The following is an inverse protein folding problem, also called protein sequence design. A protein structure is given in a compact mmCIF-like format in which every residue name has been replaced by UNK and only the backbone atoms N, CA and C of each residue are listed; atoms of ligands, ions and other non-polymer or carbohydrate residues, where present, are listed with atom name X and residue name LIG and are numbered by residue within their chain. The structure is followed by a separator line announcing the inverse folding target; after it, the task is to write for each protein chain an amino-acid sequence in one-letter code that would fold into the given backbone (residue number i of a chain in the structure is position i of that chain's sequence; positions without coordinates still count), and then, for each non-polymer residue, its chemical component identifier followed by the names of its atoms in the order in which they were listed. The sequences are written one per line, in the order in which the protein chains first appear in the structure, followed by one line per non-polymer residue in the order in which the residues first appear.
data_IF_657089025556
#
_entry.id   IF_657089025556
#
_cell.length_a   1.000
_cell.length_b   1.000
_cell.length_c   1.000
_cell.angle_alpha   90.00
_cell.angle_beta   90.00
_cell.angle_gamma   90.00
#
_symmetry.space_group_name_H-M   'P 1'
#
loop_
_entity.id
_entity.type
_entity.pdbx_description
1 polymer ?
#
# COMPACT_ATOMS: atom_id res chain seq x y z
N UNK A 1 -24.22 15.56 4.22
CA UNK A 1 -24.39 14.53 5.29
C UNK A 1 -25.68 13.72 4.60
N UNK A 2 -26.06 13.80 3.38
CA UNK A 2 -26.90 13.17 2.56
C UNK A 2 -26.62 11.74 1.98
N UNK A 3 -25.64 11.77 1.86
CA UNK A 3 -24.99 10.18 1.45
C UNK A 3 -25.24 8.96 1.82
N UNK A 4 -25.59 9.12 3.29
CA UNK A 4 -25.80 7.65 3.82
C UNK A 4 -26.80 7.63 4.95
N UNK A 5 -27.61 6.37 4.14
CA UNK A 5 -29.09 6.14 5.40
C UNK A 5 -28.80 6.06 6.62
N UNK A 6 -29.44 6.54 7.58
CA UNK A 6 -29.43 5.90 9.54
C UNK A 6 -28.55 5.42 10.33
N UNK A 7 -27.82 4.49 9.48
CA UNK A 7 -26.24 3.92 10.45
C UNK A 7 -25.52 3.72 8.87
N UNK A 8 -24.04 4.38 9.01
CA UNK A 8 -22.93 3.42 8.03
C UNK A 8 -22.80 1.91 8.87
N UNK A 9 -22.51 0.94 8.00
CA UNK A 9 -22.19 -0.46 7.59
C UNK A 9 -20.97 0.18 7.14
N UNK A 10 -19.39 -0.64 7.57
CA UNK A 10 -18.64 -0.96 6.62
C UNK A 10 -18.35 -2.80 6.90
N UNK A 11 -17.66 -2.75 6.27
CA UNK A 11 -17.03 -3.85 5.61
C UNK A 11 -15.75 -4.37 4.85
N UNK A 12 -14.95 -4.85 6.16
CA UNK A 12 -13.43 -4.99 6.27
C UNK A 12 -13.04 -6.55 5.40
N UNK A 13 -12.57 -6.57 4.24
CA UNK A 13 -12.05 -7.93 4.04
C UNK A 13 -10.68 -8.35 4.46
N UNK A 14 -10.22 -9.16 4.16
CA UNK A 14 -8.77 -9.47 4.82
C UNK A 14 -8.81 -9.30 6.45
N UNK A 15 -9.84 -9.06 7.60
CA UNK A 15 -9.86 -8.76 8.67
C UNK A 15 -8.42 -9.43 9.40
N UNK A 16 -8.10 -10.91 9.53
CA UNK A 16 -6.99 -11.25 9.79
C UNK A 16 -6.11 -10.69 9.18
N UNK A 17 -5.58 -10.40 8.60
CA UNK A 17 -4.15 -9.77 8.23
C UNK A 17 -3.76 -8.78 8.72
N UNK A 18 -2.57 -7.93 8.47
CA UNK A 18 -1.34 -7.12 9.05
C UNK A 18 -2.66 -5.78 8.52
N UNK A 19 -2.17 -5.24 7.58
CA UNK A 19 -3.06 -4.56 7.27
C UNK A 19 -4.64 -4.06 7.77
N UNK A 20 -5.38 -5.22 7.85
CA UNK A 20 -6.42 -4.59 8.44
C UNK A 20 -6.09 -4.62 9.92
N UNK A 21 -5.12 -4.86 10.75
CA UNK A 21 -4.69 -4.75 12.20
C UNK A 21 -4.53 -2.90 12.57
N UNK A 22 -3.71 -2.58 11.18
CA UNK A 22 -3.60 -1.56 11.07
C UNK A 22 -4.13 -0.55 11.35
N UNK A 23 -5.78 -0.95 9.70
CA UNK A 23 -6.53 0.10 9.85
C UNK A 23 -7.49 0.14 10.92
N UNK A 24 -7.72 -1.39 11.87
CA UNK A 24 -8.68 -1.42 12.70
C UNK A 24 -8.04 -0.31 14.37
N UNK A 25 -6.33 -0.36 13.96
CA UNK A 25 -5.54 0.15 15.03
C UNK A 25 -6.20 2.13 14.98
N UNK A 26 -6.11 2.37 13.86
CA UNK A 26 -6.68 3.84 13.78
C UNK A 26 -7.86 3.86 14.02
N UNK A 27 -8.77 3.19 13.54
CA UNK A 27 -10.12 3.59 13.69
C UNK A 27 -10.42 3.01 15.51
N UNK A 28 -9.74 2.45 15.95
CA UNK A 28 -10.43 2.53 17.61
C UNK A 28 -9.43 3.76 18.22
N UNK A 29 -8.49 4.47 17.60
CA UNK A 29 -8.44 5.97 18.01
C UNK A 29 -8.96 6.66 17.72
N UNK A 30 -9.59 6.92 16.18
CA UNK A 30 -10.74 7.55 15.99
C UNK A 30 -11.77 7.62 16.58
N UNK A 31 -12.98 6.68 17.18
CA UNK A 31 -13.57 7.08 17.95
C UNK A 31 -14.14 7.10 18.88
N UNK A 32 -12.87 7.66 19.60
CA UNK A 32 -12.64 8.19 21.17
C UNK A 32 -12.26 9.91 20.88
N UNK A 33 -11.87 10.24 19.49
CA UNK A 33 -11.48 11.33 19.26
C UNK A 33 -12.28 12.21 18.79
N UNK A 34 -13.15 12.93 19.89
CA UNK A 34 -14.23 14.04 18.86
C UNK A 34 -13.43 14.85 18.15
N UNK A 35 -12.12 15.26 17.83
CA UNK A 35 -11.80 15.83 17.11
C UNK A 35 -11.13 15.24 15.86
N UNK A 36 -11.54 14.08 15.56
CA UNK A 36 -11.35 13.45 14.57
C UNK A 36 -12.44 13.37 13.21
N UNK A 37 -11.95 13.97 12.17
CA UNK A 37 -13.06 14.05 11.11
C UNK A 37 -14.10 13.19 11.33
N UNK A 38 -13.54 11.46 11.38
CA UNK A 38 -14.60 10.70 11.17
C UNK A 38 -15.38 10.17 12.39
N UNK A 39 -15.26 10.75 13.66
CA UNK A 39 -15.66 10.66 15.09
C UNK A 39 -17.32 10.30 14.75
N UNK A 40 -17.48 11.58 14.14
CA UNK A 40 -19.14 11.40 14.25
C UNK A 40 -20.33 10.23 12.59
N UNK A 41 -19.08 9.97 12.04
CA UNK A 41 -19.53 8.81 10.97
C UNK A 41 -19.51 7.63 11.66
N UNK A 42 -18.08 7.47 12.49
CA UNK A 42 -18.18 5.70 12.98
C UNK A 42 -18.24 5.49 14.50
N UNK A 43 -18.88 6.65 15.57
CA UNK A 43 -19.14 6.66 16.50
C UNK A 43 -20.64 5.44 17.05
N UNK A 44 -21.36 5.08 15.95
CA UNK A 44 -22.28 4.43 15.59
C UNK A 44 -22.10 2.98 14.64
N UNK A 45 -20.99 3.01 13.80
CA UNK A 45 -20.79 2.34 12.95
C UNK A 45 -21.11 0.42 12.92
N UNK A 46 -21.44 -0.32 12.32
CA UNK A 46 -21.31 -1.33 12.69
C UNK A 46 -19.98 -1.97 11.25
N UNK A 47 -19.07 -2.45 11.95
CA UNK A 47 -18.24 -3.58 11.24
C UNK A 47 -17.86 -4.17 11.46
N UNK A 48 -18.21 -5.13 9.83
CA UNK A 48 -18.62 -6.71 9.24
C UNK A 48 -17.25 -6.90 8.94
N UNK A 49 -16.58 -7.46 10.42
CA UNK A 49 -14.83 -7.96 10.06
C UNK A 49 -15.17 -9.58 8.66
N UNK A 50 -14.88 -9.75 7.77
CA UNK A 50 -14.61 -10.71 6.45
C UNK A 50 -13.11 -11.51 6.55
N UNK A 51 -13.05 -12.78 6.84
CA UNK A 51 -11.91 -13.11 6.26
C UNK A 51 -12.46 -15.10 6.13
N UNK A 52 -11.44 -15.50 5.64
CA UNK A 52 -11.51 -16.71 4.80
C UNK A 52 -11.50 -17.86 6.47
N UNK A 53 -10.27 -16.99 7.29
CA UNK A 53 -10.37 -17.37 8.35
C UNK A 53 -9.96 -16.23 9.27
N UNK A 54 -11.09 -16.66 10.28
CA UNK A 54 -11.15 -15.05 11.50
C UNK A 54 -10.08 -15.67 12.41
N UNK A 55 -9.57 -14.59 12.92
CA UNK A 55 -9.34 -14.52 14.43
C UNK A 55 -9.83 -14.72 15.59
N UNK A 56 -9.93 -15.31 16.82
CA UNK A 56 -10.78 -15.19 18.00
C UNK A 56 -11.43 -13.45 18.34
N UNK A 57 -12.28 -13.92 18.66
CA UNK A 57 -13.16 -12.55 19.32
C UNK A 57 -12.57 -11.49 20.11
N UNK A 58 -11.67 -12.39 21.23
CA UNK A 58 -10.86 -12.27 22.01
C UNK A 58 -9.83 -11.29 21.47
N UNK A 59 -9.48 -11.81 20.82
CA UNK A 59 -8.12 -11.40 19.67
C UNK A 59 -8.55 -9.73 19.50
N UNK A 60 -9.50 -9.08 18.59
CA UNK A 60 -10.02 -8.25 18.84
C UNK A 60 -10.65 -7.57 19.50
N UNK A 61 -11.00 -7.86 20.81
CA UNK A 61 -11.50 -6.98 21.69
C UNK A 61 -10.41 -6.56 22.75
N UNK A 62 -9.49 -7.34 22.67
CA UNK A 62 -8.07 -6.85 23.28
C UNK A 62 -7.16 -5.88 22.91
N UNK A 63 -7.26 -6.20 21.50
CA UNK A 63 -6.65 -5.02 19.97
C UNK A 63 -7.24 -3.62 20.24
N UNK A 64 -8.54 -3.89 19.87
CA UNK A 64 -9.56 -2.37 19.54
C UNK A 64 -10.44 -2.36 20.58
N UNK A 65 -10.46 -2.19 21.91
CA UNK A 65 -11.40 -1.68 22.87
C UNK A 65 -12.71 -1.15 23.19
N UNK A 66 -12.30 -0.03 21.97
CA UNK A 66 -13.34 0.81 21.61
C UNK A 66 -14.08 0.72 20.65
N UNK A 67 -13.97 -0.40 20.03
CA UNK A 67 -14.42 -0.86 18.77
C UNK A 67 -15.26 -2.36 19.05
N UNK A 68 -15.22 -2.98 19.67
CA UNK A 68 -15.82 -4.02 20.66
C UNK A 68 -17.28 -4.42 20.45
N UNK A 69 -18.07 -3.72 20.81
CA UNK A 69 -19.34 -3.74 20.77
C UNK A 69 -20.05 -3.54 19.14
N UNK A 70 -19.39 -2.53 17.81
CA UNK A 70 -19.19 -2.31 16.78
C UNK A 70 -18.40 -3.69 15.73
N UNK A 71 -18.14 -4.63 16.45
CA UNK A 71 -17.42 -5.59 15.29
C UNK A 71 -18.23 -6.66 15.55
N UNK A 72 -18.61 -7.71 14.28
CA UNK A 72 -19.32 -8.65 13.71
C UNK A 72 -18.30 -9.33 13.13
N UNK A 73 -18.03 -10.37 13.30
CA UNK A 73 -17.07 -11.25 12.91
C UNK A 73 -18.31 -12.15 11.99
N UNK A 74 -17.22 -12.92 10.61
CA UNK A 74 -17.76 -13.71 9.68
C UNK A 74 -16.56 -14.31 8.78
N UNK A 75 -16.70 -15.48 8.93
CA UNK A 75 -15.73 -16.52 7.69
C UNK A 75 -16.61 -16.40 6.83
N UNK A 76 -16.13 -16.18 5.80
CA UNK A 76 -16.95 -16.05 3.88
C UNK A 76 -15.17 -15.77 2.93
N UNK A 77 -15.89 -17.42 2.40
CA UNK A 77 -14.68 -17.55 1.47
C UNK A 77 -15.22 -16.31 -0.05
N UNK A 78 -14.19 -15.00 -0.59
CA UNK A 78 -14.94 -14.23 -1.36
C UNK A 78 -14.28 -14.94 -2.82
N UNK A 79 -14.74 -16.11 -3.28
CA UNK A 79 -14.72 -17.01 -4.27
C UNK A 79 -15.82 -17.47 -3.84
N UNK A 80 -16.19 -17.55 -3.13
CA UNK A 80 -18.05 -17.52 -3.07
C UNK A 80 -19.17 -16.80 -3.34
N UNK A 81 -19.14 -16.49 -4.24
CA UNK A 81 -19.97 -15.06 -5.01
C UNK A 81 -20.79 -14.94 -4.35
N UNK A 82 -21.79 -16.04 -4.05
CA UNK A 82 -23.01 -15.94 -3.72
C UNK A 82 -23.18 -15.64 -2.38
N UNK A 83 -22.49 -16.31 -1.54
CA UNK A 83 -22.15 -15.78 -0.01
C UNK A 83 -21.92 -14.69 0.32
N UNK A 84 -20.44 -14.34 -0.60
CA UNK A 84 -20.26 -13.05 -0.53
C UNK A 84 -21.48 -11.59 -0.42
N UNK A 85 -22.11 -11.73 -2.10
CA UNK A 85 -23.17 -10.89 -2.36
C UNK A 85 -24.50 -10.57 -1.34
N UNK A 86 -24.90 -11.91 -0.89
CA UNK A 86 -26.01 -12.25 0.12
C UNK A 86 -25.22 -11.18 1.49
N UNK A 87 -23.95 -11.76 2.18
CA UNK A 87 -23.55 -10.96 3.10
C UNK A 87 -23.90 -8.98 2.63
N UNK A 88 -23.01 -8.93 1.28
CA UNK A 88 -22.78 -7.08 1.60
C UNK A 88 -24.23 -6.67 1.63
N UNK A 89 -25.38 -7.64 1.13
CA UNK A 89 -26.80 -6.94 1.04
C UNK A 89 -27.42 -6.83 2.77
N UNK A 90 -27.01 -8.16 3.22
CA UNK A 90 -28.06 -8.09 4.67
C UNK A 90 -27.22 -7.55 5.94
N UNK A 91 -25.63 -7.20 5.46
CA UNK A 91 -24.84 -6.50 6.36
C UNK A 91 -25.08 -5.08 6.00
N UNK A 92 -26.05 -4.39 5.06
CA UNK A 92 -26.14 -3.19 4.55
C UNK A 92 -25.19 -2.35 4.62
N UNK A 93 -24.18 -3.22 3.75
CA UNK A 93 -22.76 -2.35 3.61
C UNK A 93 -22.69 -1.62 2.97
N UNK A 94 -22.09 -0.56 3.42
CA UNK A 94 -22.14 1.10 2.95
C UNK A 94 -20.61 1.43 1.94
N UNK A 95 -19.77 0.77 2.61
CA UNK A 95 -18.69 1.02 2.23
C UNK A 95 -17.69 -0.55 2.40
N UNK A 96 -16.97 -1.12 1.66
CA UNK A 96 -15.75 -1.69 1.23
C UNK A 96 -14.49 -1.61 1.08
N UNK A 97 -13.66 -2.08 2.65
CA UNK A 97 -12.19 -1.73 2.54
C UNK A 97 -11.64 -3.26 2.54
N UNK A 98 -10.94 -3.16 1.48
CA UNK A 98 -10.52 -4.47 1.02
C UNK A 98 -9.01 -4.33 0.79
N UNK A 99 -7.98 -4.93 1.87
CA UNK A 99 -7.34 -5.25 2.49
C UNK A 99 -6.40 -7.25 1.95
N UNK A 100 -7.87 -7.40 1.51
CA UNK A 100 -7.62 -9.01 0.85
C UNK A 100 -6.62 -9.28 -0.03
N UNK A 101 -6.44 -10.66 -0.31
CA UNK A 101 -5.85 -11.37 -1.64
C UNK A 101 -6.84 -11.43 -2.79
N UNK A 102 -8.07 -10.98 -2.34
CA UNK A 102 -9.28 -10.91 -3.83
C UNK A 102 -9.03 -10.60 -4.44
N UNK A 103 -9.63 -11.27 -5.89
CA UNK A 103 -9.90 -10.26 -7.36
C UNK A 103 -10.67 -9.23 -7.08
N UNK A 104 -9.70 -7.84 -7.11
CA UNK A 104 -10.04 -6.23 -7.09
C UNK A 104 -11.34 -6.21 -8.16
N UNK A 105 -11.60 -6.64 -9.59
CA UNK A 105 -11.96 -6.18 -10.13
C UNK A 105 -13.62 -7.25 -10.09
N UNK A 106 -13.81 -8.25 -9.50
CA UNK A 106 -14.91 -9.28 -8.73
C UNK A 106 -15.17 -8.04 -7.73
N UNK A 107 -14.70 -7.54 -6.67
CA UNK A 107 -15.10 -7.09 -5.68
C UNK A 107 -15.42 -5.57 -5.98
N UNK A 108 -14.75 -4.83 -6.68
CA UNK A 108 -15.47 -4.10 -7.50
C UNK A 108 -16.72 -3.95 -7.95
N UNK A 109 -16.97 -4.43 -9.02
CA UNK A 109 -17.89 -5.19 -9.68
C UNK A 109 -19.29 -5.46 -8.96
N UNK A 110 -19.02 -5.59 -7.55
CA UNK A 110 -20.05 -6.62 -6.83
C UNK A 110 -20.31 -5.07 -5.83
N UNK A 111 -19.39 -4.44 -5.91
CA UNK A 111 -19.61 -3.00 -5.24
C UNK A 111 -20.57 -1.91 -6.03
N UNK A 112 -19.83 -2.19 -7.44
CA UNK A 112 -20.75 -1.75 -8.36
C UNK A 112 -22.55 -1.85 -8.95
N UNK A 113 -22.15 -2.80 -8.44
CA UNK A 113 -23.69 -3.44 -8.55
C UNK A 113 -24.97 -2.93 -7.76
N UNK A 114 -24.17 -2.60 -6.35
CA UNK A 114 -25.26 -2.50 -5.46
C UNK A 114 -24.60 -1.02 -5.13
N UNK A 115 -24.19 -0.42 -5.34
CA UNK A 115 -23.91 1.32 -5.71
C UNK A 115 -22.73 1.14 -3.78
N UNK A 116 -22.03 0.60 -3.55
CA UNK A 116 -21.18 0.38 -2.38
C UNK A 116 -19.81 1.06 -2.54
N UNK A 117 -19.42 2.04 -2.43
CA UNK A 117 -18.30 2.91 -1.68
C UNK A 117 -17.23 1.42 -1.60
N UNK A 118 -15.97 1.32 -1.91
CA UNK A 118 -14.87 0.57 -2.24
C UNK A 118 -13.31 1.61 -2.28
N UNK A 119 -12.90 0.42 -1.41
CA UNK A 119 -11.09 1.40 -1.08
C UNK A 119 -10.44 0.09 -0.87
N UNK A 120 -9.40 -0.30 -1.60
CA UNK A 120 -8.09 -0.84 -1.38
C UNK A 120 -7.09 -0.50 -1.15
N UNK A 121 -5.69 -1.47 -0.96
CA UNK A 121 -4.27 -0.44 -0.65
C UNK A 121 -3.79 -1.40 -2.01
N UNK A 122 -4.05 -2.70 -2.88
CA UNK A 122 -3.49 -2.85 -4.06
C UNK A 122 -4.46 -3.62 -5.04
N UNK A 123 -3.75 -3.75 -6.25
CA UNK A 123 -4.69 -4.62 -7.56
C UNK A 123 -4.52 -6.13 -7.00
N UNK A 124 -5.02 -7.14 -7.03
CA UNK A 124 -5.37 -8.60 -6.89
C UNK A 124 -6.01 -8.80 -7.73
N UNK A 125 -5.40 -9.84 -8.77
CA UNK A 125 -6.26 -10.34 -9.54
C UNK A 125 -6.07 -12.27 -9.41
N UNK A 126 -6.75 -12.92 -8.88
CA UNK A 126 -6.29 -15.00 -8.82
C UNK A 126 -6.10 -15.17 -10.36
N UNK A 127 -6.64 -15.14 -11.24
CA UNK A 127 -6.31 -15.22 -12.56
C UNK A 127 -5.24 -15.00 -13.53
N UNK A 128 -4.63 -14.00 -12.77
CA UNK A 128 -3.33 -13.35 -12.92
C UNK A 128 -2.03 -14.22 -12.45
N UNK A 129 -2.59 -14.52 -10.87
CA UNK A 129 -1.78 -14.89 -10.18
C UNK A 129 -1.13 -16.52 -9.98
N UNK A 130 -2.39 -17.33 -10.92
CA UNK A 130 -2.18 -18.49 -10.87
C UNK A 130 -1.71 -18.85 -12.56
N UNK A 131 -1.56 -18.17 -13.31
CA UNK A 131 -0.73 -18.54 -14.71
C UNK A 131 0.51 -17.91 -14.95
N UNK A 132 1.36 -19.06 -14.47
CA UNK A 132 2.98 -19.19 -14.78
C UNK A 132 3.51 -18.52 -15.92
N UNK A 133 2.96 -18.35 -16.72
CA UNK A 133 3.11 -18.19 -18.34
C UNK A 133 3.11 -16.59 -18.31
N UNK A 134 2.73 -15.50 -16.61
CA UNK A 134 2.61 -14.55 -16.96
C UNK A 134 3.80 -14.19 -15.80
N UNK A 135 4.56 -15.14 -15.49
CA UNK A 135 6.02 -15.04 -14.14
C UNK A 135 6.75 -13.75 -14.80
N UNK A 136 7.19 -12.94 -13.93
CA UNK A 136 8.10 -11.48 -14.60
C UNK A 136 6.82 -10.37 -14.68
N UNK A 137 5.74 -10.56 -15.56
CA UNK A 137 4.82 -10.14 -15.79
C UNK A 137 3.50 -9.47 -15.19
N UNK A 138 3.34 -10.32 -13.87
CA UNK A 138 1.68 -10.72 -13.25
C UNK A 138 1.57 -8.67 -13.05
N UNK A 139 2.32 -7.68 -11.96
CA UNK A 139 1.72 -6.31 -12.22
C UNK A 139 0.96 -6.02 -13.32
N UNK A 140 2.35 -5.76 -14.01
CA UNK A 140 1.61 -5.29 -15.57
C UNK A 140 0.43 -6.04 -16.05
N UNK A 141 -0.02 -7.15 -15.91
CA UNK A 141 -0.80 -7.55 -16.78
C UNK A 141 -2.15 -7.26 -15.58
N UNK A 142 -2.33 -7.71 -14.14
CA UNK A 142 -2.94 -7.09 -13.25
C UNK A 142 -3.57 -5.64 -13.49
N UNK A 143 -2.43 -4.65 -13.81
CA UNK A 143 -3.16 -3.62 -13.77
C UNK A 143 -3.56 -3.06 -15.30
N UNK A 144 -3.61 -3.63 -16.19
CA UNK A 144 -3.75 -4.03 -17.57
C UNK A 144 -5.48 -4.64 -17.85
N UNK A 145 -5.49 -5.29 -16.98
CA UNK A 145 -6.72 -6.01 -17.10
C UNK A 145 -7.53 -4.94 -16.27
N UNK A 146 -7.73 -4.55 -15.12
CA UNK A 146 -8.41 -3.36 -14.07
C UNK A 146 -9.02 -2.63 -15.13
N UNK A 147 -7.63 -1.28 -16.05
CA UNK A 147 -8.01 -0.49 -16.88
C UNK A 147 -8.84 -0.60 -17.52
N UNK A 148 -9.08 -2.10 -18.60
CA UNK A 148 -9.48 -2.34 -19.22
C UNK A 148 -11.24 -1.99 -18.86
N UNK A 149 -11.34 -2.80 -17.49
CA UNK A 149 -12.52 -3.03 -16.62
C UNK A 149 -13.69 -0.94 -16.03
N UNK A 150 -12.24 -0.26 -15.77
CA UNK A 150 -12.28 0.53 -14.67
C UNK A 150 -13.48 1.95 -15.10
N UNK A 151 -13.71 2.01 -16.31
CA UNK A 151 -14.74 2.69 -17.07
C UNK A 151 -16.11 2.15 -16.75
N UNK A 152 -16.29 0.99 -16.44
CA UNK A 152 -17.48 0.38 -16.39
C UNK A 152 -17.75 0.39 -14.66
N UNK A 153 -16.93 1.00 -14.03
CA UNK A 153 -17.68 1.10 -12.67
C UNK A 153 -18.37 2.85 -12.36
N UNK A 154 -19.48 2.83 -12.93
CA UNK A 154 -20.35 4.21 -12.90
C UNK A 154 -21.13 4.28 -11.72
N UNK A 155 -21.75 3.37 -10.67
CA UNK A 155 -22.62 3.66 -9.89
C UNK A 155 -21.88 3.35 -8.42
N UNK A 156 -20.35 3.21 -8.43
CA UNK A 156 -19.52 3.45 -6.92
C UNK A 156 -18.46 4.52 -6.68
N UNK A 157 -18.15 4.71 -6.12
CA UNK A 157 -17.12 5.75 -5.36
C UNK A 157 -16.14 4.72 -5.47
N UNK A 158 -15.68 4.17 -5.42
CA UNK A 158 -14.30 3.64 -5.55
C UNK A 158 -12.46 4.61 -5.45
N UNK A 159 -11.66 4.22 -4.50
CA UNK A 159 -10.51 4.55 -4.40
C UNK A 159 -9.61 3.30 -4.68
N UNK A 160 -8.68 3.07 -5.37
CA UNK A 160 -7.86 2.01 -5.71
C UNK A 160 -6.33 2.29 -5.49
N UNK A 161 -5.64 1.39 -5.24
CA UNK A 161 -4.32 1.65 -4.25
C UNK A 161 -3.94 2.57 -3.68
N UNK A 162 -4.91 2.85 -2.40
CA UNK A 162 -5.34 4.20 -1.11
C UNK A 162 -4.17 3.39 -0.08
N UNK A 163 -3.32 2.33 0.27
CA UNK A 163 -1.94 1.99 1.10
C UNK A 163 -0.58 2.97 1.08
N UNK A 164 0.17 2.53 1.41
CA UNK A 164 1.28 3.42 1.15
C UNK A 164 2.16 3.07 -0.06
N UNK A 165 2.28 2.27 -0.86
CA UNK A 165 2.69 2.39 -2.10
C UNK A 165 1.96 1.18 -2.71
N UNK A 166 0.78 1.49 -3.50
CA UNK A 166 0.57 2.78 -4.10
C UNK A 166 -0.23 3.10 -2.59
N UNK A 167 -0.61 4.54 -3.27
CA UNK A 167 -1.48 5.56 -2.34
C UNK A 167 -0.63 6.37 -1.80
N UNK A 168 -0.07 6.63 -0.85
CA UNK A 168 0.04 7.73 0.09
C UNK A 168 1.50 8.51 -0.77
N UNK A 169 2.59 7.76 -1.65
CA UNK A 169 3.42 8.09 -2.45
C UNK A 169 2.70 8.90 -3.50
N UNK A 170 2.02 8.16 -4.55
CA UNK A 170 0.80 9.18 -5.44
C UNK A 170 0.77 10.23 -5.23
N UNK A 171 0.26 10.56 -3.60
CA UNK A 171 -0.28 12.03 -3.00
C UNK A 171 1.01 13.18 -2.70
N UNK A 172 1.72 12.26 -2.21
CA UNK A 172 3.78 13.32 -1.90
C UNK A 172 3.94 13.92 -3.09
N UNK A 173 3.71 12.73 -4.86
CA UNK A 173 4.40 13.28 -6.11
C UNK A 173 3.50 14.64 -6.19
N UNK A 174 2.19 14.49 -5.98
CA UNK A 174 0.65 15.76 -6.62
C UNK A 174 1.42 17.03 -5.82
N UNK A 175 1.49 17.01 -4.61
CA UNK A 175 1.88 17.48 -3.64
C UNK A 175 3.10 18.67 -4.15
N UNK A 176 4.50 17.66 -4.43
CA UNK A 176 6.01 18.18 -4.71
C UNK A 176 5.58 18.82 -5.95
N UNK A 177 5.05 18.24 -6.96
CA UNK A 177 4.33 19.09 -8.49
C UNK A 177 3.51 20.15 -8.07
N UNK A 178 2.76 20.56 -7.17
CA UNK A 178 1.73 21.77 -6.77
C UNK A 178 3.61 23.02 -6.59
N UNK A 179 4.10 22.66 -5.88
CA UNK A 179 5.21 23.24 -5.54
C UNK A 179 5.89 24.08 -6.51
N UNK A 180 6.31 23.31 -7.46
CA UNK A 180 6.83 23.69 -9.06
C UNK A 180 5.61 23.62 -10.07
N UNK A 181 4.46 24.75 -10.16
CA UNK A 181 4.22 24.31 -11.49
C UNK A 181 3.94 24.44 -12.87
N UNK A 182 5.52 25.39 -12.40
CA UNK A 182 5.93 25.73 -14.25
C UNK A 182 6.70 24.68 -14.62
N UNK A 183 7.34 24.09 -13.98
CA UNK A 183 8.58 22.76 -14.25
C UNK A 183 7.53 21.23 -14.07
N UNK A 184 8.09 21.02 -14.95
CA UNK A 184 7.87 19.47 -15.10
C UNK A 184 9.46 18.47 -14.82
N UNK A 185 9.13 17.69 -13.82
CA UNK A 185 9.65 16.74 -13.82
C UNK A 185 10.46 15.67 -14.95
N UNK A 186 11.77 15.73 -14.80
CA UNK A 186 12.02 14.38 -15.71
C UNK A 186 11.81 12.46 -15.71
N UNK A 187 11.74 12.69 -13.83
CA UNK A 187 11.97 11.02 -13.68
C UNK A 187 11.23 11.73 -12.03
N UNK A 188 10.28 10.42 -11.49
CA UNK A 188 9.80 9.85 -10.36
C UNK A 188 10.53 9.08 -9.56
N UNK A 189 11.41 8.69 -8.43
CA UNK A 189 11.56 7.42 -8.18
C UNK A 189 10.75 7.54 -6.58
N UNK A 190 9.88 6.51 -6.68
CA UNK A 190 9.29 5.82 -5.30
C UNK A 190 10.53 5.34 -4.46
N UNK A 191 10.77 5.67 -3.49
CA UNK A 191 11.47 4.95 -2.56
C UNK A 191 11.44 4.66 -0.75
N UNK A 192 11.73 3.24 -0.94
CA UNK A 192 11.84 2.64 0.64
C UNK A 192 12.97 1.99 0.70
N UNK A 193 13.02 2.26 1.87
CA UNK A 193 14.48 1.64 3.06
C UNK A 193 14.01 1.31 3.72
N UNK A 194 13.29 0.05 4.04
CA UNK A 194 13.10 -0.85 5.77
C UNK A 194 14.03 -1.83 5.85
N UNK A 195 14.67 -0.05 6.83
CA UNK A 195 15.78 -0.76 8.16
C UNK A 195 15.53 -1.88 9.14
N UNK A 196 13.86 -2.46 9.34
CA UNK A 196 13.09 -3.38 10.43
C UNK A 196 13.62 -4.60 10.44
N UNK A 197 14.42 -4.98 11.53
CA UNK A 197 14.59 -6.45 11.30
C UNK A 197 14.99 -6.46 13.36
N UNK A 198 14.70 -8.15 13.59
CA UNK A 198 15.09 -8.85 15.08
C UNK A 198 15.91 -7.88 15.77
N UNK A 199 16.01 -6.89 16.59
CA UNK A 199 16.56 -6.30 17.98
C UNK A 199 17.47 -7.77 18.61
N UNK A 200 17.40 -9.03 18.87
CA UNK A 200 17.87 -9.65 19.29
C UNK A 200 18.64 -10.78 18.20
N UNK A 201 19.75 -11.09 17.87
CA UNK A 201 20.29 -11.68 16.70
C UNK A 201 20.02 -13.39 16.97
N UNK A 202 20.08 -12.99 18.28
CA UNK A 202 19.57 -14.88 18.53
C UNK A 202 18.97 -15.53 18.23
N UNK A 203 17.48 -14.61 17.68
CA UNK A 203 16.37 -15.32 17.32
C UNK A 203 16.17 -15.67 15.69
N UNK A 204 17.43 -15.21 15.06
CA UNK A 204 17.35 -15.77 13.64
C UNK A 204 17.31 -16.87 13.35
N UNK A 205 16.38 -17.47 12.75
CA UNK A 205 16.17 -18.73 12.05
C UNK A 205 17.08 -19.17 10.77
N UNK A 206 17.56 -20.07 10.72
CA UNK A 206 18.41 -20.53 9.42
C UNK A 206 17.44 -20.73 8.45
N UNK A 207 17.64 -20.41 7.12
CA UNK A 207 16.80 -21.08 6.32
C UNK A 207 15.30 -20.15 6.20
N UNK A 208 15.08 -18.77 6.47
CA UNK A 208 13.80 -17.87 6.88
C UNK A 208 14.33 -16.68 6.49
N UNK A 209 13.13 -16.12 5.34
CA UNK A 209 13.37 -14.56 5.00
C UNK A 209 12.24 -13.74 5.92
N UNK A 210 12.75 -12.67 6.15
CA UNK A 210 12.20 -11.88 7.12
C UNK A 210 11.45 -10.51 6.11
N UNK A 211 10.53 -9.80 6.74
CA UNK A 211 10.15 -9.22 5.92
C UNK A 211 9.34 -7.94 7.12
N UNK A 212 8.67 -7.16 6.79
CA UNK A 212 7.81 -5.88 7.41
C UNK A 212 6.16 -5.83 7.28
N UNK A 213 5.88 -6.97 6.29
CA UNK A 213 5.06 -6.80 5.27
C UNK A 213 4.96 -8.57 4.67
N UNK A 214 3.89 -8.84 3.22
CA UNK A 214 3.79 -10.19 3.01
C UNK A 214 4.64 -10.50 2.48
N UNK A 215 5.55 -11.96 2.88
CA UNK A 215 6.52 -12.11 2.13
C UNK A 215 6.40 -13.27 1.10
N UNK A 216 5.65 -13.45 0.90
CA UNK A 216 5.29 -14.36 -0.51
C UNK A 216 4.90 -12.75 -1.71
N UNK A 217 4.40 -11.71 -1.18
CA UNK A 217 4.36 -10.92 -2.37
C UNK A 217 5.78 -10.19 -2.52
N UNK A 218 6.51 -9.67 -1.45
CA UNK A 218 8.14 -9.18 -1.69
C UNK A 218 8.23 -10.90 -2.18
N UNK A 219 8.26 -11.93 -2.50
CA UNK A 219 9.20 -12.34 -3.32
C UNK A 219 8.48 -12.67 -4.65
N UNK A 220 7.29 -12.05 -5.15
CA UNK A 220 6.33 -12.19 -6.23
C UNK A 220 7.18 -11.24 -7.01
N UNK A 221 7.87 -10.53 -6.58
CA UNK A 221 8.44 -8.91 -6.90
C UNK A 221 10.33 -9.06 -6.86
N UNK A 222 10.26 -9.48 -5.96
CA UNK A 222 11.99 -9.54 -5.96
C UNK A 222 12.42 -10.78 -6.55
N UNK A 223 11.90 -12.18 -7.01
CA UNK A 223 12.02 -12.93 -7.38
C UNK A 223 11.49 -13.53 -8.93
N UNK A 224 10.56 -13.09 -8.60
CA UNK A 224 9.37 -14.06 -9.78
C UNK A 224 9.12 -12.71 -10.89
N UNK A 225 9.87 -11.48 -10.71
CA UNK A 225 9.47 -10.25 -11.69
C UNK A 225 10.98 -9.92 -12.08
N UNK A 226 11.32 -9.31 -13.23
CA UNK A 226 12.11 -8.45 -13.78
C UNK A 226 12.10 -7.09 -13.27
N UNK A 227 13.24 -6.47 -13.08
CA UNK A 227 13.33 -4.96 -12.57
C UNK A 227 12.49 -3.89 -13.84
N UNK A 228 11.72 -3.19 -13.81
CA UNK A 228 10.70 -2.83 -14.20
C UNK A 228 10.85 -1.03 -13.88
N UNK A 229 10.92 -0.39 -15.08
CA UNK A 229 10.13 1.16 -15.03
C UNK A 229 9.58 1.67 -16.01
N UNK A 230 8.84 2.67 -15.62
CA UNK A 230 8.05 3.13 -16.94
C UNK A 230 8.97 4.50 -17.89
N UNK A 231 9.13 4.69 -18.81
CA UNK A 231 9.47 5.89 -19.59
C UNK A 231 8.59 5.91 -21.08
N UNK A 232 8.18 7.16 -21.29
CA UNK A 232 6.81 7.65 -22.26
C UNK A 232 5.75 6.94 -22.57
N UNK A 233 5.28 6.67 -21.18
CA UNK A 233 4.06 5.85 -20.87
C UNK A 233 4.18 4.62 -21.14
N UNK A 234 5.35 3.99 -21.43
CA UNK A 234 5.36 2.57 -21.65
C UNK A 234 6.58 1.74 -20.58
N UNK A 235 5.89 0.94 -19.96
CA UNK A 235 6.66 -0.43 -19.00
C UNK A 235 8.00 -0.76 -19.81
N UNK A 236 9.35 -0.36 -19.13
CA UNK A 236 10.20 -1.21 -20.00
C UNK A 236 10.57 -2.07 -18.68
N UNK A 237 11.54 -3.40 -19.61
CA UNK A 237 11.83 -4.17 -18.18
C UNK A 237 13.37 -4.54 -19.11
N UNK A 238 14.19 -4.72 -17.51
CA UNK A 238 15.45 -5.37 -17.46
C UNK A 238 15.82 -6.89 -17.06
N UNK A 239 16.03 -7.82 -18.50
CA UNK A 239 16.14 -8.73 -18.61
C UNK A 239 17.38 -9.62 -17.46
N UNK A 240 17.06 -9.05 -15.82
CA UNK A 240 17.92 -9.40 -14.93
C UNK A 240 17.25 -9.61 -14.03
N UNK A 241 17.94 -10.18 -12.90
CA UNK A 241 17.40 -10.25 -11.31
C UNK A 241 17.40 -9.23 -10.67
N UNK A 242 16.29 -8.97 -10.15
CA UNK A 242 15.99 -7.71 -9.19
C UNK A 242 16.97 -7.13 -8.54
N UNK A 243 18.00 -8.25 -7.57
CA UNK A 243 18.66 -8.04 -6.72
C UNK A 243 20.59 -7.82 -7.45
N UNK A 244 20.41 -8.24 -8.83
CA UNK A 244 21.66 -8.08 -9.98
C UNK A 244 22.24 -6.46 -9.72
N UNK A 245 21.31 -5.33 -9.57
CA UNK A 245 21.85 -4.13 -9.32
C UNK A 245 20.98 -3.39 -8.44
N UNK A 246 21.39 -2.33 -8.15
CA UNK A 246 20.84 -1.30 -7.01
C UNK A 246 21.35 0.07 -7.48
N UNK A 247 20.64 0.85 -7.07
CA UNK A 247 20.42 2.43 -7.95
C UNK A 247 20.49 3.40 -6.01
N UNK A 248 21.71 4.58 -6.71
CA UNK A 248 21.64 5.29 -6.22
C UNK A 248 20.04 6.23 -5.55
N UNK A 249 20.30 6.45 -4.60
CA UNK A 249 18.69 7.56 -3.52
C UNK A 249 19.46 7.87 -2.98
N UNK A 250 19.58 9.80 -3.03
CA UNK A 250 19.72 11.15 -2.25
C UNK A 250 18.54 11.54 -1.81
N UNK A 251 18.38 11.86 -0.31
CA UNK A 251 17.05 12.73 0.16
C UNK A 251 17.57 13.58 1.09
N UNK A 252 18.66 14.71 0.73
CA UNK A 252 19.24 15.19 1.37
C UNK A 252 20.17 15.00 2.73
N UNK A 253 20.62 14.29 3.44
CA UNK A 253 21.54 13.99 4.21
C UNK A 253 21.37 12.34 4.45
N UNK A 254 20.19 11.64 3.82
CA UNK A 254 20.07 10.05 3.62
C UNK A 254 20.28 9.69 2.35
N UNK A 255 21.58 8.78 2.45
CA UNK A 255 21.75 8.01 1.35
C UNK A 255 21.79 6.79 1.18
N UNK A 256 21.24 6.12 0.31
CA UNK A 256 20.75 4.31 0.23
C UNK A 256 21.18 4.15 -1.13
N UNK A 257 20.83 2.74 -1.17
CA UNK A 257 21.27 2.25 -2.58
C UNK A 257 19.69 1.32 -2.50
N UNK A 258 18.64 1.06 -3.28
CA UNK A 258 17.73 0.35 -3.78
C UNK A 258 17.70 -0.73 -4.70
N UNK A 259 17.19 -1.69 -4.82
CA UNK A 259 17.20 -2.02 -6.29
C UNK A 259 15.41 -1.73 -7.09
N UNK A 260 15.50 -1.59 -8.18
CA UNK A 260 14.82 -1.22 -9.23
C UNK A 260 13.82 -2.48 -9.17
N UNK A 261 12.13 -2.14 -8.59
CA UNK A 261 11.29 -3.30 -8.61
C UNK A 261 9.72 -3.11 -9.13
N UNK A 262 9.56 -3.86 -9.73
CA UNK A 262 8.05 -4.00 -10.12
C UNK A 262 7.19 -3.03 -9.00
N UNK A 263 6.19 -2.11 -9.91
CA UNK A 263 5.05 -1.44 -8.43
C UNK A 263 4.06 -1.12 -9.07
N UNK A 264 2.72 -1.02 -8.76
CA UNK A 264 1.32 -0.70 -9.09
C UNK A 264 1.68 0.68 -9.75
N UNK A 265 2.42 1.53 -8.59
CA UNK A 265 1.92 3.25 -8.35
C UNK A 265 3.02 3.44 -9.55
N UNK A 266 4.03 2.60 -10.32
CA UNK A 266 4.96 2.90 -11.06
C UNK A 266 4.33 3.29 -12.62
N UNK A 267 3.42 2.24 -13.08
CA UNK A 267 2.76 1.59 -14.04
C UNK A 267 1.30 3.30 -13.88
N UNK A 268 0.89 3.63 -12.91
CA UNK A 268 -0.08 4.36 -12.72
C UNK A 268 0.46 6.14 -12.85
N UNK A 269 1.29 6.48 -12.13
CA UNK A 269 1.70 7.41 -12.30
C UNK A 269 3.16 7.61 -13.75
N UNK A 270 3.37 6.51 -14.00
CA UNK A 270 4.45 6.69 -15.61
C UNK A 270 3.10 6.67 -16.83
N UNK A 271 1.96 6.20 -16.40
CA UNK A 271 0.86 6.62 -17.48
C UNK A 271 0.40 7.88 -17.74
N UNK A 272 0.26 8.39 -16.85
CA UNK A 272 -0.85 9.66 -16.50
C UNK A 272 0.09 11.01 -16.94
N UNK A 273 2.07 10.48 -15.87
CA UNK A 273 2.48 11.53 -16.33
C UNK A 273 4.00 11.45 -17.46
N UNK A 274 4.78 12.09 -17.89
CA UNK A 274 5.16 11.40 -19.41
C UNK A 274 7.12 11.99 -18.48
N UNK A 275 7.33 10.78 -17.60
CA UNK A 275 8.32 10.98 -17.08
C UNK A 275 8.83 9.91 -16.87
N UNK A 276 9.87 9.34 -16.37
CA UNK A 276 10.55 8.41 -15.99
C UNK A 276 9.99 7.94 -14.95
N UNK A 277 9.44 6.92 -14.14
CA UNK A 277 9.13 6.42 -13.02
C UNK A 277 9.87 5.29 -12.52
N UNK A 278 10.08 5.07 -11.46
CA UNK A 278 10.53 3.22 -11.06
C UNK A 278 11.01 3.56 -9.28
N UNK A 279 10.47 2.10 -9.05
CA UNK A 279 10.76 1.93 -7.30
C UNK A 279 11.57 1.61 -7.29
N UNK A 280 12.30 2.09 -5.86
CA UNK A 280 13.61 1.91 -5.83
C UNK A 280 13.94 1.07 -3.74
N UNK A 281 14.13 0.03 -3.79
CA UNK A 281 13.67 -0.69 -2.80
C UNK A 281 14.26 -1.10 -1.97
N UNK A 282 14.63 -0.44 -0.93
CA UNK A 282 15.88 -1.67 0.21
C UNK A 282 15.31 -2.15 1.18
N UNK A 283 15.10 -3.14 1.02
CA UNK A 283 14.57 -4.50 2.44
C UNK A 283 16.09 -4.65 3.52
N UNK A 284 15.72 -4.87 4.65
CA UNK A 284 16.37 -4.87 5.75
C UNK A 284 18.19 -5.88 5.43
N UNK A 285 19.03 -5.51 5.95
CA UNK A 285 20.33 -5.91 5.58
C UNK A 285 20.60 -7.54 5.57
N UNK A 286 19.79 -8.02 6.30
CA UNK A 286 19.52 -9.52 6.39
C UNK A 286 18.78 -10.27 5.11
N UNK A 287 18.36 -10.40 4.67
CA UNK A 287 17.24 -10.21 3.95
C UNK A 287 18.07 -10.08 2.66
N UNK A 288 18.10 -8.97 2.35
CA UNK A 288 19.24 -8.00 1.44
C UNK A 288 20.37 -9.27 0.69
N UNK A 289 21.33 -9.42 1.71
CA UNK A 289 22.06 -10.20 1.64
C UNK A 289 22.33 -11.74 1.31
N UNK A 290 21.06 -12.39 2.10
CA UNK A 290 20.34 -13.38 1.93
C UNK A 290 19.89 -14.03 0.01
N UNK A 291 19.79 -12.92 -0.53
CA UNK A 291 19.13 -12.94 -1.86
C UNK A 291 20.58 -12.90 -2.54
N UNK A 292 21.24 -11.69 -2.41
CA UNK A 292 22.35 -11.97 -3.20
C UNK A 292 23.16 -13.14 -3.20
N UNK A 293 23.29 -13.26 -1.77
CA UNK A 293 24.00 -14.96 -1.80
C UNK A 293 23.86 -16.10 -2.59
N UNK A 294 22.27 -16.22 -3.10
CA UNK A 294 21.68 -17.19 -3.68
C UNK A 294 21.25 -16.71 -5.30
N UNK A 295 21.88 -15.56 -5.67
CA UNK A 295 21.26 -15.20 -6.99
C UNK A 295 21.42 -16.07 -8.20
N UNK A 296 22.52 -17.12 -8.22
CA UNK A 296 22.68 -18.46 -9.23
C UNK A 296 21.21 -19.58 -9.04
N UNK A 297 20.44 -19.05 -7.85
CA UNK A 297 19.54 -19.99 -6.87
C UNK A 297 18.46 -19.50 -6.46
N UNK A 298 18.16 -17.84 -7.00
CA UNK A 298 17.69 -17.24 -6.18
C UNK A 298 15.56 -18.08 -5.86
N UNK A 299 15.41 -18.34 -7.12
CA UNK A 299 14.27 -19.65 -6.97
C UNK A 299 14.43 -20.54 -5.89
N UNK A 300 14.87 -20.89 -5.23
CA UNK A 300 15.22 -21.88 -3.85
C UNK A 300 14.95 -21.61 -2.70
N UNK A 301 14.94 -20.00 -2.63
CA UNK A 301 14.51 -19.05 -1.40
C UNK A 301 13.17 -19.16 -1.42
N UNK A 302 11.75 -19.46 -2.35
CA UNK A 302 10.85 -19.72 -2.17
C UNK A 302 10.70 -20.93 -1.02
N UNK A 303 11.37 -21.96 -1.29
CA UNK A 303 11.37 -22.91 -0.37
C UNK A 303 11.60 -22.99 1.12
N UNK A 304 12.06 -21.70 1.86
CA UNK A 304 12.62 -21.44 2.65
C UNK A 304 11.08 -20.96 3.67
N UNK A 305 11.43 -20.97 4.75
CA UNK A 305 10.56 -20.50 5.67
C UNK A 305 10.15 -18.86 5.48
N UNK A 306 9.49 -18.20 5.91
CA UNK A 306 8.41 -16.81 5.76
C UNK A 306 8.51 -16.44 6.91
N UNK A 307 9.01 -14.92 7.67
CA UNK A 307 8.46 -14.15 8.74
C UNK A 307 7.94 -13.20 8.26
N UNK A 308 6.99 -12.29 8.67
CA UNK A 308 6.44 -11.71 8.66
C UNK A 308 7.07 -10.97 10.30
N UNK A 309 7.48 -9.87 10.22
CA UNK A 309 8.29 -8.96 12.28
C UNK A 309 6.60 -8.96 12.38
N UNK A 310 6.26 -9.38 13.62
CA UNK A 310 5.14 -8.95 14.67
C UNK A 310 5.76 -8.68 16.06
N UNK A 311 5.76 -7.24 16.16
CA UNK A 311 6.76 -6.66 17.23
C UNK A 311 5.67 -7.02 18.81
N UNK A 312 4.66 -7.90 18.84
CA UNK A 312 3.91 -8.65 20.10
C UNK A 312 4.65 -10.09 19.93
N UNK A 313 5.54 -10.55 19.51
CA UNK A 313 6.14 -11.71 19.52
C UNK A 313 7.55 -11.70 19.62
N UNK A 314 8.19 -10.19 19.58
CA UNK A 314 9.73 -10.14 19.30
C UNK A 314 9.50 -8.64 19.13
N UNK A 315 10.87 -8.16 19.95
CA UNK A 315 11.29 -7.00 19.52
C UNK A 315 11.90 -6.57 18.48
N UNK A 316 11.29 -5.54 17.51
CA UNK A 316 11.63 -4.87 16.40
C UNK A 316 12.38 -3.72 16.32
N UNK A 317 13.64 -3.82 16.18
CA UNK A 317 14.27 -2.44 15.76
C UNK A 317 14.29 -1.52 14.42
N UNK A 318 14.94 -0.65 14.08
CA UNK A 318 14.97 -0.42 13.15
C UNK A 318 13.48 0.86 12.31
N UNK A 319 13.86 1.23 11.42
CA UNK A 319 12.46 2.53 11.07
C UNK A 319 12.52 1.90 9.69
N UNK A 320 10.85 2.28 8.82
CA UNK A 320 10.28 2.25 7.42
C UNK A 320 10.36 3.64 7.05
N UNK A 321 11.38 3.85 6.05
CA UNK A 321 11.23 5.22 4.93
C UNK A 321 10.52 4.98 3.86
N UNK A 322 9.65 5.32 3.65
CA UNK A 322 9.13 5.87 2.07
C UNK A 322 8.90 7.02 1.48
N UNK A 323 9.47 7.15 0.31
CA UNK A 323 9.10 8.62 -0.08
C UNK A 323 9.36 8.48 -1.60
N UNK A 324 9.16 9.98 -2.05
CA UNK A 324 9.69 10.43 -3.48
C UNK A 324 10.64 11.33 -3.50
N UNK A 325 11.22 11.18 -4.68
CA UNK A 325 12.48 11.96 -5.53
C UNK A 325 12.19 12.28 -6.82
N UNK A 326 11.41 13.65 -7.39
CA UNK A 326 11.89 14.34 -8.53
C UNK A 326 12.60 14.70 -8.65
N UNK A 327 12.85 14.11 -10.18
CA UNK A 327 14.17 14.96 -10.56
C UNK A 327 13.81 15.58 -11.90
N UNK A 328 14.79 17.20 -11.84
CA UNK A 328 14.68 18.35 -12.57
C UNK A 328 15.61 18.02 -13.49
N UNK A 329 16.05 18.99 -14.41
CA UNK A 329 17.02 19.72 -15.53
C UNK A 329 18.10 19.78 -14.18
N UNK A 330 18.10 20.25 -13.20
CA UNK A 330 19.65 20.72 -12.06
C UNK A 330 19.62 20.44 -11.15
N UNK A 331 18.48 20.13 -10.50
CA UNK A 331 18.26 19.59 -9.30
C UNK A 331 16.72 18.81 -9.02
N UNK A 332 16.74 18.22 -7.66
CA UNK A 332 15.80 16.91 -7.06
C UNK A 332 15.28 17.59 -6.15
N UNK A 333 13.80 17.04 -6.20
CA UNK A 333 12.81 17.34 -4.95
C UNK A 333 12.31 16.11 -4.43
N UNK A 334 12.10 16.40 -3.07
CA UNK A 334 11.94 15.13 -2.29
C UNK A 334 10.91 15.57 -0.86
N UNK A 335 9.98 14.26 -0.87
CA UNK A 335 9.09 14.01 0.36
C UNK A 335 9.50 12.59 0.81
N UNK A 336 9.57 12.49 2.24
CA UNK A 336 9.63 11.41 2.83
C UNK A 336 8.96 11.18 4.05
N UNK A 337 8.58 10.34 4.27
CA UNK A 337 8.21 9.91 5.88
C UNK A 337 9.05 8.78 6.26
N UNK A 338 9.24 8.62 7.75
CA UNK A 338 10.18 8.05 8.63
C UNK A 338 9.08 7.13 9.88
N UNK A 339 9.09 6.42 9.86
CA UNK A 339 7.99 5.10 11.21
C UNK A 339 9.23 4.11 11.75
N UNK A 340 9.29 4.84 13.29
CA UNK A 340 9.89 3.69 13.79
C UNK A 340 9.23 2.73 14.48
N UNK A 341 9.46 1.29 13.93
CA UNK A 341 8.62 0.38 14.29
C UNK A 341 8.22 -0.26 15.72
N UNK A 342 8.70 0.16 16.37
CA UNK A 342 9.06 -0.13 18.18
C UNK A 342 7.93 1.08 18.64
N UNK A 343 8.01 2.33 17.38
CA UNK A 343 7.12 3.34 18.41
C UNK A 343 5.41 3.18 18.14
N UNK A 344 5.70 2.80 16.62
CA UNK A 344 4.84 2.49 16.38
C UNK A 344 4.18 1.29 16.84
N UNK A 345 4.37 0.02 17.33
CA UNK A 345 4.06 -0.59 18.35
C UNK A 345 3.33 -0.20 19.51
N UNK A 346 3.95 -0.09 20.23
CA UNK A 346 3.76 1.01 21.50
C UNK A 346 2.53 1.47 21.58
N UNK A 347 2.17 1.86 20.40
CA UNK A 347 0.84 3.01 20.37
C UNK A 347 -0.04 2.19 19.86
N UNK A 348 0.08 1.49 18.11
CA UNK A 348 -0.43 1.08 17.86
C UNK A 348 -0.89 -0.45 17.48
N UNK A 349 -0.03 -1.48 18.21
CA UNK A 349 0.14 -2.58 18.13
C UNK A 349 0.58 -3.39 16.89
N UNK A 350 0.70 -2.68 15.97
CA UNK A 350 1.30 -3.28 14.24
C UNK A 350 2.83 -2.87 14.29
N UNK A 351 3.43 -3.01 13.23
CA UNK A 351 4.82 -2.75 12.70
C UNK A 351 4.81 -1.49 11.46
N UNK A 352 5.90 -0.53 11.70
CA UNK A 352 5.38 0.59 10.76
C UNK A 352 4.61 0.85 9.31
N UNK A 353 5.43 -0.36 8.40
CA UNK A 353 4.98 -0.53 7.27
C UNK A 353 3.34 -0.74 7.25
N UNK A 354 3.07 -2.09 7.97
CA UNK A 354 1.47 -2.28 8.19
C UNK A 354 0.71 -0.79 8.76
N UNK A 355 1.04 -0.07 9.31
CA UNK A 355 0.66 1.08 9.72
C UNK A 355 0.47 2.52 8.98
N UNK A 356 1.45 2.63 8.13
CA UNK A 356 1.50 3.66 6.70
C UNK A 356 0.59 3.02 5.76
N UNK A 357 0.34 2.13 5.70
CA UNK A 357 -0.53 1.08 4.60
C UNK A 357 -2.03 1.89 5.76
N UNK A 358 -2.23 1.37 6.95
CA UNK A 358 -3.73 1.48 7.23
C UNK A 358 -3.39 3.40 7.28
N UNK A 359 -2.56 4.33 7.51
CA UNK A 359 -2.81 5.65 7.61
C UNK A 359 -3.47 5.78 5.86
N UNK A 360 -2.97 5.24 4.75
CA UNK A 360 -3.48 6.18 3.37
C UNK A 360 -4.73 5.26 3.23
N UNK A 361 -5.48 3.93 3.82
CA UNK A 361 -6.92 3.42 3.73
C UNK A 361 -7.47 4.29 4.99
N UNK A 362 -6.84 5.10 6.00
CA UNK A 362 -7.78 5.92 6.86
C UNK A 362 -8.21 7.33 5.81
N UNK A 363 -7.17 8.13 5.00
CA UNK A 363 -7.39 9.11 4.03
C UNK A 363 -8.14 8.85 3.13
N UNK A 364 -8.24 7.96 2.72
CA UNK A 364 -9.02 7.57 1.18
C UNK A 364 -10.11 7.11 1.81
N UNK A 365 -10.72 6.53 3.21
CA UNK A 365 -12.19 6.44 3.83
C UNK A 365 -12.52 8.15 3.98
N UNK A 366 -11.88 8.64 4.73
CA UNK A 366 -12.48 9.71 5.00
C UNK A 366 -12.80 10.83 3.90
N UNK A 367 -11.94 10.42 2.71
CA UNK A 367 -12.34 11.09 0.96
C UNK A 367 -13.88 10.10 0.62
N UNK A 368 -13.70 9.27 0.79
CA UNK A 368 -15.40 8.49 0.31
C UNK A 368 -16.47 9.03 1.37
N UNK A 369 -16.26 9.18 2.52
CA UNK A 369 -17.29 9.64 3.54
C UNK A 369 -17.23 11.16 3.12
N UNK A 370 -16.74 12.14 2.77
CA UNK A 370 -16.80 13.53 3.45
C UNK A 370 -16.63 14.12 2.16
N UNK A 371 -15.54 13.72 1.08
CA UNK A 371 -15.39 14.73 -0.15
C UNK A 371 -16.47 14.59 -1.16
N UNK A 372 -16.44 15.57 -2.26
CA UNK A 372 -17.77 15.41 -2.94
C UNK A 372 -16.93 15.46 -4.39
N UNK A 373 -16.69 13.94 -4.54
CA UNK A 373 -16.59 13.52 -6.35
C UNK A 373 -17.31 12.57 -7.13
N UNK A 374 -17.79 12.12 -8.45
CA UNK A 374 -18.69 11.65 -8.85
C UNK A 374 -18.07 10.22 -8.37
N UNK A 375 -19.21 9.46 -9.22
CA UNK A 375 -19.11 7.84 -8.99
C UNK A 375 -17.90 7.59 -10.00
N UNK A 376 -17.41 6.59 -9.77
CA UNK A 376 -16.31 6.34 -10.43
C UNK A 376 -14.85 5.57 -9.79
N UNK A 377 -13.71 5.12 -10.77
CA UNK A 377 -13.45 4.54 -9.89
C UNK A 377 -11.84 5.42 -9.98
N UNK A 378 -11.09 5.71 -9.40
CA UNK A 378 -10.14 6.63 -8.87
C UNK A 378 -8.68 5.89 -8.67
N UNK A 379 -7.32 6.23 -9.20
CA UNK A 379 -6.50 6.17 -8.50
C UNK A 379 -6.20 7.52 -7.51
N UNK A 380 -5.23 7.26 -6.07
CA UNK A 380 -4.96 8.17 -5.26
C UNK A 380 -5.02 9.74 -6.09
N UNK A 381 -3.68 10.03 -7.26
CA UNK A 381 -3.25 11.13 -7.94
C UNK A 381 -4.53 11.63 -9.24
N UNK A 382 -5.39 10.59 -9.40
CA UNK A 382 -6.62 10.87 -10.40
C UNK A 382 -7.57 11.41 -9.35
N UNK A 383 -7.46 11.24 -7.91
CA UNK A 383 -8.77 11.93 -7.45
C UNK A 383 -8.41 13.03 -6.94
N UNK A 384 -6.76 13.41 -6.52
CA UNK A 384 -6.02 14.58 -6.00
C UNK A 384 -6.44 15.39 -7.25
N UNK A 385 -5.90 15.22 -8.53
CA UNK A 385 -5.84 16.20 -9.94
C UNK A 385 -7.25 16.55 -10.27
N UNK A 386 -8.54 15.21 -10.15
CA UNK A 386 -9.51 15.94 -10.93
C UNK A 386 -10.58 16.22 -9.60
N UNK A 387 -10.56 16.06 -8.45
CA UNK A 387 -11.21 16.72 -7.39
C UNK A 387 -10.75 17.84 -6.61
N UNK A 388 -11.63 18.71 -5.94
CA UNK A 388 -11.16 18.78 -4.58
C UNK A 388 -11.05 17.63 -3.56
N UNK A 389 -10.54 16.69 -3.57
CA UNK A 389 -10.10 16.10 -2.10
C UNK A 389 -9.24 16.50 -1.58
N UNK A 390 -9.72 16.39 0.26
CA UNK A 390 -8.93 16.53 1.20
C UNK A 390 -8.13 15.48 1.48
N UNK A 391 -7.67 14.33 0.57
CA UNK A 391 -6.93 13.48 1.09
C UNK A 391 -5.89 13.65 2.10
N UNK A 392 -4.47 14.49 1.92
CA UNK A 392 -3.81 14.55 1.99
C UNK A 392 -4.14 15.43 3.80
N UNK A 393 -5.32 16.22 4.48
CA UNK A 393 -5.43 16.29 5.32
C UNK A 393 -5.64 15.77 5.87
N UNK A 394 -6.61 14.35 5.62
CA UNK A 394 -6.52 13.33 6.34
C UNK A 394 -5.97 12.89 7.02
N UNK A 395 -4.83 12.40 5.59
CA UNK A 395 -3.86 11.91 5.82
C UNK A 395 -2.42 11.85 7.30
N UNK A 396 -2.61 13.62 6.98
CA UNK A 396 -1.51 14.24 8.43
C UNK A 396 -2.52 14.27 9.42
N UNK A 397 -3.50 13.31 9.97
CA UNK A 397 -3.59 13.27 11.43
C UNK A 397 -3.09 11.84 12.07
N UNK A 398 -2.91 11.08 11.16
CA UNK A 398 -2.05 9.45 11.65
C UNK A 398 -0.98 9.54 10.82
N UNK A 399 -0.59 10.26 10.02
CA UNK A 399 1.17 10.04 9.59
C UNK A 399 1.77 11.50 9.35
N UNK A 400 2.62 11.60 10.35
CA UNK A 400 2.96 13.09 10.35
C UNK A 400 4.42 13.22 10.31
N UNK A 401 5.08 13.93 10.37
CA UNK A 401 6.42 14.88 10.28
C UNK A 401 7.09 14.09 8.97
N UNK A 402 6.48 14.75 7.86
CA UNK A 402 7.08 14.75 6.31
C UNK A 402 8.05 15.33 6.08
N UNK A 403 9.26 14.76 5.89
CA UNK A 403 10.29 15.53 5.65
C UNK A 403 10.44 15.58 3.95
N UNK A 404 10.41 17.38 4.18
CA UNK A 404 10.38 18.18 2.53
C UNK A 404 11.73 18.82 2.31
N UNK A 405 12.32 18.54 0.96
CA UNK A 405 13.62 19.24 0.92
C UNK A 405 14.19 18.82 -0.83
N UNK A 406 14.99 19.82 -0.87
CA UNK A 406 15.51 19.71 -2.28
C UNK A 406 16.85 19.55 -2.36
N UNK A 407 17.63 17.96 -3.10
CA UNK A 407 19.26 18.06 -3.30
C UNK A 407 19.81 19.14 -4.19
N UNK A 408 20.88 20.15 -3.82
CA UNK A 408 21.38 20.75 -4.82
C UNK A 408 21.93 21.03 -6.30
N UNK A 409 22.27 19.34 -6.32
CA UNK A 409 22.24 18.72 -7.62
C UNK A 409 21.33 17.30 -7.66
N UNK A 410 21.44 17.02 -8.82
CA UNK A 410 20.63 16.41 -9.54
C UNK A 410 21.65 14.83 -10.01
N UNK A 411 21.44 13.48 -9.43
CA UNK A 411 22.31 12.30 -9.71
C UNK A 411 21.95 11.88 -11.01
N UNK A 412 20.76 12.52 -11.85
CA UNK A 412 20.15 12.31 -12.93
C UNK A 412 19.49 11.22 -13.36
N UNK A 413 18.87 10.64 -13.81
CA UNK A 413 18.22 9.41 -14.17
C UNK A 413 18.69 7.71 -13.81
N UNK A 414 17.46 6.87 -13.84
CA UNK A 414 18.22 5.52 -13.52
C UNK A 414 19.75 5.43 -14.02
N UNK A 415 19.84 5.45 -15.24
CA UNK A 415 21.01 4.94 -15.81
C UNK A 415 22.60 5.73 -15.46
N UNK A 416 22.04 6.88 -14.89
CA UNK A 416 23.23 7.69 -14.27
C UNK A 416 23.35 6.74 -12.86
N UNK A 417 22.48 6.00 -12.04
CA UNK A 417 22.04 6.04 -10.46
C UNK A 417 22.69 4.30 -10.33
N UNK A 418 22.92 3.62 -11.60
CA UNK A 418 22.89 2.44 -11.37
C UNK A 418 24.54 1.98 -10.51
N UNK A 419 24.37 1.00 -9.92
CA UNK A 419 25.62 0.28 -9.64
C UNK A 419 25.54 -1.18 -10.10
N UNK A 420 26.66 -1.98 -10.41
CA UNK A 420 26.23 -3.81 -10.50
C UNK A 420 26.96 -4.30 -9.12
N UNK A 421 26.42 -5.30 -8.93
CA UNK A 421 26.81 -6.01 -7.82
C UNK A 421 27.13 -7.37 -7.98
#
# INVERSE_FOLDING_TARGET
MEQFPNSLSITLLGSAGGAAKAVLAILNQAIVNEKDPIYEAIKNVTFHLVDIKQKDRAYYDELFPNLKEQLFLSEIDLQDVVTFKQHLKESGTSVVIDVSGADTIRVVSYCNELGICYINSALENEAVDQDDSLIGFQLTERYTRFEKEKEKFTNTKAIIGSGMNPGVVQWMVVELMKERPNEKPKACYIVEHDTSFLHDASLIKPHTLYASWAVERFLDEAIWSYPMYMSHHRPLYFYEDVYASEYKVKLGEKEFYGCLMPHEEVLILGKNFNMEVGFLYRINEYTTNIIRQNLDKVEDLWTWNRKVFNPAEEEIAGEDLVGVLLVYENSETYMYNVMNSSQVFHKYKTNATYFQVGCGIYAGLCSLLFDNFKQGAYYVEELLLNTESKYGEYLNLYMKDFVVGENEFSDGLLHDRVRWI
#
